data_IF_587736629829
#
_entry.id   IF_587736629829
#
_cell.length_a   1.000
_cell.length_b   1.000
_cell.length_c   1.000
_cell.angle_alpha   90.00
_cell.angle_beta   90.00
_cell.angle_gamma   90.00
#
_symmetry.space_group_name_H-M   'P 1'
#
loop_
_entity.id
_entity.type
_entity.pdbx_description
1 polymer ?
#
# COMPACT_ATOMS: atom_id res chain seq x y z
N UNK A 1 -29.69 -34.03 -44.81
CA UNK A 1 -29.32 -32.87 -43.82
C UNK A 1 -29.54 -31.78 -45.03
N UNK A 2 -30.37 -31.17 -44.88
CA UNK A 2 -30.35 -29.96 -46.09
C UNK A 2 -29.28 -29.33 -45.64
N UNK A 3 -28.35 -29.08 -46.83
CA UNK A 3 -27.00 -28.13 -46.64
C UNK A 3 -27.64 -26.58 -46.80
N UNK A 4 -27.68 -26.03 -45.78
CA UNK A 4 -27.00 -24.02 -45.60
C UNK A 4 -27.07 -23.54 -47.01
N UNK A 5 -27.61 -23.16 -47.83
CA UNK A 5 -27.19 -22.21 -49.01
C UNK A 5 -26.63 -21.34 -48.73
N UNK A 6 -25.38 -20.96 -49.42
CA UNK A 6 -24.40 -20.13 -49.00
C UNK A 6 -24.49 -18.50 -48.25
N UNK A 7 -26.04 -18.43 -49.01
CA UNK A 7 -26.64 -17.02 -48.46
C UNK A 7 -27.26 -16.69 -46.88
N UNK A 8 -27.63 -18.26 -46.47
CA UNK A 8 -27.81 -18.39 -45.34
C UNK A 8 -26.80 -18.36 -44.53
N UNK A 9 -25.46 -19.27 -45.18
CA UNK A 9 -24.69 -19.06 -44.03
C UNK A 9 -24.42 -18.01 -43.88
N UNK A 10 -24.07 -16.46 -44.31
CA UNK A 10 -23.70 -15.65 -44.62
C UNK A 10 -24.62 -14.97 -43.73
N UNK A 11 -25.65 -14.86 -44.09
CA UNK A 11 -26.79 -14.38 -42.51
C UNK A 11 -26.76 -15.05 -41.60
N UNK A 12 -26.52 -16.22 -41.48
CA UNK A 12 -26.21 -16.85 -39.90
C UNK A 12 -24.19 -16.14 -39.64
N UNK A 13 -23.64 -15.96 -40.25
CA UNK A 13 -22.73 -15.76 -39.96
C UNK A 13 -22.37 -14.03 -39.28
N UNK A 14 -23.47 -13.54 -39.86
CA UNK A 14 -23.70 -11.90 -39.43
C UNK A 14 -24.42 -11.89 -38.30
N UNK A 15 -25.29 -12.35 -38.19
CA UNK A 15 -25.95 -12.48 -37.39
C UNK A 15 -24.92 -13.21 -35.73
N UNK A 16 -23.96 -13.65 -35.91
CA UNK A 16 -23.53 -15.03 -34.90
C UNK A 16 -22.28 -13.34 -34.43
N UNK A 17 -21.82 -12.65 -35.58
CA UNK A 17 -21.24 -12.03 -35.21
C UNK A 17 -21.30 -10.85 -33.80
N UNK A 18 -22.72 -10.43 -34.64
CA UNK A 18 -23.57 -9.41 -33.95
C UNK A 18 -23.78 -9.70 -32.55
N UNK A 19 -24.32 -11.45 -32.36
CA UNK A 19 -24.21 -11.87 -31.09
C UNK A 19 -23.03 -11.39 -29.91
N UNK A 20 -21.40 -11.90 -30.66
CA UNK A 20 -20.78 -12.28 -29.87
C UNK A 20 -20.19 -10.47 -29.46
N UNK A 21 -20.40 -9.51 -30.49
CA UNK A 21 -20.04 -8.47 -30.16
C UNK A 21 -20.91 -7.71 -28.86
N UNK A 22 -22.15 -8.11 -28.99
CA UNK A 22 -23.06 -7.84 -27.68
C UNK A 22 -22.98 -8.44 -27.01
N UNK A 23 -22.50 -9.37 -26.64
CA UNK A 23 -21.44 -10.49 -25.48
C UNK A 23 -20.19 -9.93 -24.61
N UNK A 24 -19.53 -9.59 -25.60
CA UNK A 24 -18.33 -8.92 -25.57
C UNK A 24 -18.71 -7.21 -24.76
N UNK A 25 -19.45 -6.59 -25.49
CA UNK A 25 -19.93 -5.06 -24.85
C UNK A 25 -20.63 -5.70 -24.10
N UNK A 26 -21.31 -6.31 -22.94
CA UNK A 26 -22.42 -6.86 -22.11
C UNK A 26 -20.68 -7.69 -20.72
N UNK A 27 -19.62 -8.66 -21.59
CA UNK A 27 -18.81 -8.58 -20.45
C UNK A 27 -17.55 -7.79 -20.16
N UNK A 28 -17.60 -6.37 -20.97
CA UNK A 28 -16.63 -5.51 -20.99
C UNK A 28 -17.58 -4.40 -19.58
N UNK A 29 -18.95 -4.29 -19.78
CA UNK A 29 -19.06 -3.43 -18.25
C UNK A 29 -19.93 -4.24 -17.12
N UNK A 30 -20.17 -5.70 -17.41
CA UNK A 30 -20.02 -6.48 -16.07
C UNK A 30 -18.38 -6.11 -15.81
N UNK A 31 -17.61 -6.29 -16.18
CA UNK A 31 -16.02 -6.79 -15.81
C UNK A 31 -15.52 -4.95 -15.15
N UNK A 32 -16.10 -4.06 -16.08
CA UNK A 32 -15.69 -2.79 -15.07
C UNK A 32 -16.66 -2.33 -14.08
N UNK A 33 -17.41 -3.29 -13.85
CA UNK A 33 -18.31 -3.51 -12.24
C UNK A 33 -17.62 -4.15 -11.25
N UNK A 34 -16.79 -4.92 -11.49
CA UNK A 34 -16.43 -5.95 -10.44
C UNK A 34 -14.76 -5.79 -10.43
N UNK A 35 -13.89 -5.50 -11.61
CA UNK A 35 -12.38 -5.48 -11.43
C UNK A 35 -11.77 -4.13 -11.09
N UNK A 36 -11.48 -3.98 -9.68
CA UNK A 36 -10.18 -2.85 -9.44
C UNK A 36 -9.12 -2.75 -10.52
N UNK A 37 -9.14 -1.39 -10.96
CA UNK A 37 -8.00 -1.19 -11.55
C UNK A 37 -6.61 -0.44 -10.98
N UNK A 38 -5.42 -1.18 -10.97
CA UNK A 38 -4.57 -0.04 -10.51
C UNK A 38 -4.13 1.14 -11.80
N UNK A 39 -3.61 2.05 -10.99
CA UNK A 39 -3.72 3.85 -11.43
C UNK A 39 -2.10 3.82 -11.51
N UNK A 40 -1.52 3.43 -10.83
CA UNK A 40 -0.18 3.05 -10.67
C UNK A 40 0.48 3.77 -9.16
N UNK A 41 1.56 3.79 -9.14
CA UNK A 41 2.29 3.88 -7.73
C UNK A 41 2.78 5.60 -8.06
N UNK A 42 3.37 5.66 -6.89
CA UNK A 42 4.50 7.10 -6.54
C UNK A 42 5.74 6.35 -5.78
N UNK A 43 6.68 7.33 -5.90
CA UNK A 43 7.82 6.97 -5.60
C UNK A 43 8.35 6.15 -3.91
N UNK A 44 7.15 6.84 -3.63
CA UNK A 44 6.99 5.83 -1.86
C UNK A 44 6.71 4.42 -2.19
N UNK A 45 6.30 4.18 -3.17
CA UNK A 45 5.80 2.51 -3.29
C UNK A 45 3.87 2.41 -3.04
N UNK A 46 3.78 3.17 -2.69
CA UNK A 46 1.95 3.40 -2.89
C UNK A 46 1.37 3.12 -4.11
N UNK A 47 0.28 2.25 -4.08
CA UNK A 47 -0.47 1.89 -5.20
C UNK A 47 -1.71 2.57 -5.11
N UNK A 48 -2.19 3.39 -5.97
CA UNK A 48 -3.10 4.24 -6.79
C UNK A 48 -4.28 3.08 -7.17
N UNK A 49 -5.73 3.09 -6.36
CA UNK A 49 -6.73 2.01 -7.12
C UNK A 49 -7.64 2.93 -7.56
N UNK A 50 -8.07 2.65 -8.45
CA UNK A 50 -9.44 2.53 -8.67
C UNK A 50 -10.75 1.55 -8.60
N UNK A 51 -11.46 1.15 -7.61
CA UNK A 51 -12.23 0.66 -7.48
C UNK A 51 -14.06 0.38 -7.83
N UNK A 52 -14.52 -0.40 -8.92
CA UNK A 52 -15.98 0.15 -9.05
C UNK A 52 -16.84 0.58 -8.21
N UNK A 53 -17.60 1.21 -8.02
CA UNK A 53 -18.78 1.82 -7.19
C UNK A 53 -18.00 2.72 -5.88
N UNK A 54 -16.86 3.08 -5.51
CA UNK A 54 -16.19 3.64 -4.58
C UNK A 54 -16.20 4.81 -5.41
N UNK A 55 -16.35 6.20 -5.21
CA UNK A 55 -16.30 7.50 -5.90
C UNK A 55 -15.32 8.18 -5.21
N UNK A 56 -13.83 7.38 -4.89
CA UNK A 56 -12.39 8.08 -4.67
C UNK A 56 -11.45 7.19 -5.31
N UNK A 57 -10.22 8.11 -5.53
CA UNK A 57 -9.25 7.04 -5.93
C UNK A 57 -8.64 6.68 -4.58
N UNK A 58 -8.09 5.19 -4.36
CA UNK A 58 -7.84 4.49 -3.02
C UNK A 58 -6.66 4.57 -3.34
N UNK A 59 -5.40 5.52 -2.31
CA UNK A 59 -3.91 5.20 -2.35
C UNK A 59 -4.13 3.72 -0.74
N UNK A 60 -3.33 2.80 -1.41
CA UNK A 60 -2.76 1.58 -1.07
C UNK A 60 -1.37 1.82 -0.35
N UNK A 61 -1.17 1.65 1.34
CA UNK A 61 0.40 1.32 1.57
C UNK A 61 1.19 0.37 1.04
N UNK A 62 2.31 0.47 1.44
CA UNK A 62 3.22 -1.16 0.95
C UNK A 62 2.96 -2.06 1.85
N UNK A 63 2.35 -1.70 2.94
CA UNK A 63 2.16 -2.62 4.50
C UNK A 63 0.78 -2.97 4.33
N UNK A 64 -0.05 -2.65 3.85
CA UNK A 64 -1.35 -3.06 3.45
C UNK A 64 -1.43 -4.14 2.25
N UNK A 65 -0.67 -3.88 1.58
CA UNK A 65 -0.17 -4.90 0.23
C UNK A 65 -0.14 -6.75 0.34
N UNK A 66 -1.24 -6.85 0.39
CA UNK A 66 -0.59 -8.57 0.31
C UNK A 66 0.14 -9.10 -0.83
N UNK A 67 0.69 -10.76 -0.68
CA UNK A 67 1.36 -11.38 -1.36
C UNK A 67 0.58 -11.92 -2.63
N UNK A 68 -0.99 -11.63 -2.57
CA UNK A 68 -1.80 -11.82 -3.66
C UNK A 68 -2.41 -10.68 -3.79
N UNK A 69 -1.88 -9.05 -3.63
CA UNK A 69 -2.08 -8.14 -4.50
C UNK A 69 -1.34 -7.53 -5.83
N UNK A 70 -2.24 -7.91 -6.68
CA UNK A 70 -1.74 -7.80 -8.06
C UNK A 70 -0.73 -6.82 -8.71
N UNK A 71 -1.04 -5.67 -8.04
CA UNK A 71 0.27 -4.68 -8.18
C UNK A 71 1.33 -4.64 -7.54
N UNK A 72 1.66 -5.45 -6.43
CA UNK A 72 2.63 -6.04 -5.72
C UNK A 72 3.36 -6.62 -6.21
N UNK A 73 4.91 -6.34 -6.90
CA UNK A 73 5.88 -7.18 -7.11
C UNK A 73 6.89 -7.77 -6.05
N UNK A 74 6.20 -8.82 -5.60
CA UNK A 74 7.17 -9.39 -4.51
C UNK A 74 8.83 -9.48 -4.30
N UNK A 75 8.66 -9.79 -6.46
CA UNK A 75 10.27 -9.97 -6.38
C UNK A 75 10.84 -8.72 -6.32
N UNK A 76 10.08 -7.18 -6.35
CA UNK A 76 11.16 -6.26 -6.21
C UNK A 76 10.89 -5.41 -4.92
N UNK A 77 9.71 -5.99 -3.98
CA UNK A 77 9.23 -5.43 -2.70
C UNK A 77 10.12 -6.24 -1.53
N UNK A 78 10.03 -7.67 -1.70
CA UNK A 78 10.50 -8.45 -0.69
C UNK A 78 11.14 -9.55 -0.37
N UNK A 79 12.22 -9.32 -2.05
CA UNK A 79 13.71 -9.98 -2.20
C UNK A 79 14.71 -9.71 -1.20
N UNK A 80 14.65 -8.42 -0.38
CA UNK A 80 15.97 -8.20 0.58
C UNK A 80 15.35 -8.45 1.54
N UNK A 81 14.01 -9.35 1.97
CA UNK A 81 13.57 -9.76 3.58
C UNK A 81 14.55 -10.89 3.67
N UNK A 82 14.94 -11.15 5.22
CA UNK A 82 15.60 -12.41 5.48
C UNK A 82 14.55 -13.72 5.32
N UNK A 83 14.68 -14.53 4.62
CA UNK A 83 13.98 -16.12 4.30
C UNK A 83 13.22 -16.41 5.81
N UNK A 84 13.57 -15.55 7.10
CA UNK A 84 13.66 -16.10 8.41
C UNK A 84 12.55 -15.26 9.25
N UNK A 85 12.10 -14.27 8.33
CA UNK A 85 11.08 -13.30 8.78
C UNK A 85 9.41 -13.96 8.42
N UNK A 86 9.12 -14.49 9.86
CA UNK A 86 7.71 -15.25 10.32
C UNK A 86 7.74 -14.21 11.00
N UNK A 87 5.88 -13.87 11.04
CA UNK A 87 5.35 -13.66 12.38
C UNK A 87 4.35 -13.91 12.53
N UNK A 88 4.54 -15.06 13.74
CA UNK A 88 3.70 -15.74 14.45
C UNK A 88 2.14 -15.36 14.46
N UNK A 89 2.21 -14.19 14.49
CA UNK A 89 0.37 -13.58 15.15
C UNK A 89 1.04 -12.68 14.43
N UNK A 90 -0.77 -11.61 14.04
CA UNK A 90 -0.86 -10.22 13.68
C UNK A 90 -0.09 -9.37 13.89
N UNK A 91 0.90 -8.84 13.95
CA UNK A 91 1.64 -7.21 14.64
C UNK A 91 0.93 -6.26 14.47
N UNK A 92 1.00 -5.03 14.93
CA UNK A 92 -0.17 -3.82 14.79
C UNK A 92 0.80 -3.01 13.93
N UNK A 93 0.48 -2.39 12.55
CA UNK A 93 1.19 -1.28 12.01
C UNK A 93 2.06 -0.42 12.57
N UNK A 94 1.53 0.23 13.77
CA UNK A 94 1.92 1.10 14.55
C UNK A 94 2.68 0.33 15.25
N UNK A 95 3.21 -0.96 15.55
CA UNK A 95 4.40 -1.22 16.15
C UNK A 95 5.54 -1.58 15.25
N UNK A 96 5.07 -1.91 14.34
CA UNK A 96 5.80 -1.65 13.36
C UNK A 96 6.90 -0.43 13.35
N UNK A 97 5.73 0.15 13.11
CA UNK A 97 5.99 1.96 12.90
C UNK A 97 7.07 2.47 14.21
N UNK A 98 6.75 1.77 15.53
CA UNK A 98 7.59 2.37 16.40
C UNK A 98 8.77 1.74 16.60
N UNK A 99 8.60 0.66 16.08
CA UNK A 99 10.59 0.08 15.56
C UNK A 99 10.97 0.57 14.49
N UNK A 100 10.47 0.84 13.30
CA UNK A 100 11.19 1.26 12.56
C UNK A 100 11.38 2.84 12.69
N UNK A 101 11.04 3.71 13.48
CA UNK A 101 11.26 5.41 13.39
C UNK A 101 12.61 4.88 14.63
N UNK A 102 12.42 3.68 15.79
CA UNK A 102 13.59 3.60 16.73
C UNK A 102 15.28 3.36 15.92
N UNK A 103 14.62 2.09 15.11
CA UNK A 103 15.79 1.79 14.32
C UNK A 103 16.34 2.94 13.38
N UNK A 104 15.94 3.52 12.98
CA UNK A 104 16.28 5.47 12.41
C UNK A 104 16.67 5.97 12.73
N UNK A 105 16.03 6.42 14.47
CA UNK A 105 16.74 7.38 14.96
C UNK A 105 18.46 6.57 15.74
N UNK A 106 18.64 5.48 16.30
CA UNK A 106 19.67 4.40 16.14
C UNK A 106 20.64 4.29 15.44
N UNK A 107 19.94 4.27 14.01
CA UNK A 107 20.91 4.19 12.70
C UNK A 107 21.42 5.33 12.36
N UNK A 108 21.10 6.52 12.57
CA UNK A 108 20.97 7.69 12.28
C UNK A 108 21.57 8.89 13.33
N UNK A 109 21.78 8.31 14.36
CA UNK A 109 22.79 9.00 15.31
C UNK A 109 24.11 8.72 15.48
N UNK A 110 24.22 7.53 14.33
CA UNK A 110 25.69 7.09 14.77
C UNK A 110 26.46 8.11 13.62
N UNK A 111 27.55 9.07 14.59
CA UNK A 111 28.05 9.86 13.43
C UNK A 111 29.05 9.28 12.39
N UNK A 112 29.20 8.13 11.74
CA UNK A 112 30.30 7.62 10.91
C UNK A 112 29.26 7.12 9.78
N UNK A 113 28.09 7.35 9.46
CA UNK A 113 27.44 6.40 8.41
C UNK A 113 26.91 7.68 6.89
N UNK A 114 27.07 7.15 6.19
CA UNK A 114 27.33 8.35 4.53
C UNK A 114 25.80 9.01 4.68
N UNK A 115 25.77 10.24 4.81
CA UNK A 115 24.53 10.90 4.63
C UNK A 115 23.82 10.65 3.46
N UNK A 116 24.36 10.24 2.25
CA UNK A 116 23.94 10.17 1.08
C UNK A 116 22.60 8.94 0.93
N UNK A 117 23.86 7.64 1.55
CA UNK A 117 22.49 6.20 1.64
C UNK A 117 21.78 6.65 2.71
N UNK A 118 21.67 7.14 3.17
CA UNK A 118 20.28 7.33 4.19
C UNK A 118 18.97 8.48 3.90
N UNK A 119 19.59 9.27 3.47
CA UNK A 119 18.39 9.82 2.88
C UNK A 119 17.53 9.18 2.07
N UNK A 120 17.62 7.97 1.39
CA UNK A 120 17.02 7.56 0.22
C UNK A 120 16.01 6.10 0.60
N UNK A 121 16.37 5.74 1.70
CA UNK A 121 15.33 4.41 2.88
C UNK A 121 14.04 5.75 3.53
N UNK A 122 13.43 5.87 3.01
CA UNK A 122 11.79 6.41 4.26
C UNK A 122 12.08 7.86 4.49
N UNK A 123 11.38 8.47 3.22
CA UNK A 123 11.29 10.28 3.28
C UNK A 123 9.45 10.45 3.82
N UNK A 124 9.09 9.92 4.55
CA UNK A 124 7.75 9.94 4.84
C UNK A 124 7.74 9.29 6.11
N UNK A 125 6.90 10.56 6.99
CA UNK A 125 6.78 9.96 8.63
C UNK A 125 5.38 8.65 8.16
N UNK A 126 5.76 7.46 9.70
CA UNK A 126 5.34 6.66 9.85
C UNK A 126 3.34 6.93 9.36
N UNK A 127 2.82 7.67 9.99
CA UNK A 127 0.97 7.73 9.64
C UNK A 127 1.11 7.88 7.79
N UNK A 128 2.07 7.99 6.77
CA UNK A 128 1.77 7.49 5.40
C UNK A 128 2.34 6.68 5.00
N UNK A 129 3.18 6.26 5.59
CA UNK A 129 3.75 4.77 5.16
C UNK A 129 2.99 3.49 5.18
N UNK A 130 1.75 3.43 5.58
CA UNK A 130 0.65 2.36 6.43
C UNK A 130 -0.63 2.79 5.73
N UNK A 131 -1.54 1.75 5.69
CA UNK A 131 -2.84 1.68 5.88
C UNK A 131 -3.31 2.23 4.50
N UNK A 132 -5.08 2.63 4.69
CA UNK A 132 -5.26 3.45 3.17
C UNK A 132 -6.24 4.75 3.19
N UNK A 133 -5.61 5.46 2.32
CA UNK A 133 -6.20 6.80 1.87
C UNK A 133 -6.91 6.63 1.36
N UNK A 134 -7.78 8.14 1.14
CA UNK A 134 -8.47 8.53 -0.15
C UNK A 134 -8.32 9.92 -0.91
N UNK A 135 -8.24 10.03 -1.72
CA UNK A 135 -8.09 11.02 -2.94
C UNK A 135 -9.61 11.48 -3.45
N UNK A 136 -10.41 12.04 -2.60
CA UNK A 136 -11.78 12.53 -2.55
C UNK A 136 -11.99 14.24 -3.32
N UNK A 137 -11.34 14.57 -3.73
CA UNK A 137 -11.45 16.14 -3.97
C UNK A 137 -10.40 16.30 -5.41
N UNK A 138 -11.01 17.28 -6.04
CA UNK A 138 -9.81 17.45 -7.09
C UNK A 138 -8.89 18.46 -6.87
N UNK A 139 -8.52 19.12 -5.95
CA UNK A 139 -7.91 19.67 -5.39
C UNK A 139 -6.86 18.53 -4.64
N UNK A 140 -6.74 17.47 -4.41
CA UNK A 140 -6.20 16.57 -4.03
C UNK A 140 -5.15 15.66 -5.01
N UNK A 141 -6.10 15.21 -5.85
CA UNK A 141 -5.83 14.47 -6.92
C UNK A 141 -5.06 15.58 -7.73
N UNK A 142 -5.21 17.26 -8.15
CA UNK A 142 -3.89 18.06 -8.49
C UNK A 142 -3.03 17.75 -7.61
N UNK A 143 -2.84 18.19 -6.42
CA UNK A 143 -1.67 18.10 -5.55
C UNK A 143 -0.77 16.79 -5.82
N UNK A 144 -1.82 15.96 -5.91
CA UNK A 144 -0.86 13.99 -6.29
C UNK A 144 -0.52 13.95 -7.42
N UNK A 145 -1.07 14.99 -8.62
CA UNK A 145 -0.70 15.03 -9.98
C UNK A 145 1.25 15.74 -9.80
N UNK A 146 0.50 17.15 -9.40
CA UNK A 146 1.60 17.98 -9.40
C UNK A 146 2.83 17.53 -8.37
N UNK A 147 3.33 17.04 -7.25
CA UNK A 147 3.45 16.34 -7.00
C UNK A 147 4.74 14.85 -7.75
N UNK A 148 4.02 14.52 -8.66
CA UNK A 148 4.67 12.92 -9.37
C UNK A 148 5.77 13.85 -10.26
N UNK A 149 6.98 12.89 -10.73
CA UNK A 149 7.58 13.28 -11.60
C UNK A 149 7.48 12.39 -12.89
N UNK A 150 7.04 13.17 -14.47
CA UNK A 150 6.76 12.73 -15.51
C UNK A 150 7.76 11.31 -16.30
N UNK A 151 9.67 12.03 -15.64
CA UNK A 151 10.04 10.97 -15.96
C UNK A 151 10.46 9.78 -15.08
N UNK A 152 9.57 9.82 -13.79
CA UNK A 152 9.95 8.85 -12.50
C UNK A 152 9.93 7.58 -12.88
N UNK A 153 10.52 6.79 -12.75
CA UNK A 153 10.65 5.21 -13.42
C UNK A 153 9.53 4.63 -12.88
N UNK A 154 8.84 4.74 -11.63
CA UNK A 154 7.92 4.22 -10.54
C UNK A 154 6.34 5.11 -10.91
N UNK A 155 6.76 6.45 -11.01
CA UNK A 155 5.71 7.04 -11.16
C UNK A 155 5.15 8.22 -12.32
N UNK A 156 5.97 7.48 -13.51
CA UNK A 156 5.44 7.99 -14.90
C UNK A 156 4.41 7.53 -15.41
N UNK A 157 3.57 5.96 -14.99
CA UNK A 157 2.51 5.50 -15.57
C UNK A 157 1.44 6.55 -14.93
N UNK A 158 1.21 6.23 -13.34
CA UNK A 158 0.22 6.96 -12.68
C UNK A 158 0.36 8.51 -13.42
N UNK A 159 1.79 9.07 -13.31
CA UNK A 159 1.40 10.89 -14.05
C UNK A 159 1.04 10.99 -15.26
N UNK A 160 1.53 10.07 -16.18
CA UNK A 160 0.70 10.27 -17.55
C UNK A 160 -0.33 10.18 -17.65
N UNK A 161 -1.22 9.12 -16.30
CA UNK A 161 -2.71 8.69 -16.62
C UNK A 161 -3.46 10.10 -16.10
N UNK A 162 -2.67 10.81 -14.63
CA UNK A 162 -3.48 11.95 -14.42
C UNK A 162 -3.51 13.31 -15.10
N UNK A 163 -2.19 13.11 -16.31
CA UNK A 163 -2.07 14.28 -17.47
C UNK A 163 -3.50 13.85 -18.54
N UNK A 164 -4.47 12.69 -18.39
CA UNK A 164 -5.33 12.14 -19.59
C UNK A 164 -6.63 13.24 -19.51
N UNK A 165 -6.54 14.11 -20.09
CA UNK A 165 -8.44 14.91 -20.25
C UNK A 165 -9.96 13.71 -20.13
N UNK A 166 -9.17 12.75 -20.51
CA UNK A 166 -10.70 11.74 -20.45
C UNK A 166 -10.41 11.19 -19.19
N UNK A 167 -9.45 10.70 -17.83
CA UNK A 167 -9.40 10.28 -16.86
C UNK A 167 -10.04 11.46 -15.93
N UNK A 168 -9.73 12.44 -16.43
CA UNK A 168 -10.11 13.59 -15.31
C UNK A 168 -11.48 13.88 -15.51
N UNK A 169 -12.31 13.44 -16.48
CA UNK A 169 -13.87 13.78 -16.74
C UNK A 169 -14.36 12.95 -16.09
N UNK A 170 -14.13 11.98 -16.08
CA UNK A 170 -14.65 10.13 -16.01
C UNK A 170 -14.28 9.86 -14.56
N UNK A 171 -13.46 10.41 -13.77
CA UNK A 171 -13.17 9.96 -12.25
C UNK A 171 -13.52 10.30 -11.27
N UNK A 172 -14.69 9.37 -10.55
CA UNK A 172 -15.71 9.95 -9.83
C UNK A 172 -14.85 10.63 -8.32
N UNK A 173 -14.85 11.70 -7.74
CA UNK A 173 -14.16 12.03 -6.38
C UNK A 173 -15.59 12.45 -5.50
N UNK A 174 -15.30 12.18 -4.02
CA UNK A 174 -16.26 12.09 -3.46
C UNK A 174 -16.04 10.98 -2.30
N UNK A 175 -16.16 11.55 -0.61
CA UNK A 175 -15.88 11.04 0.39
C UNK A 175 -16.39 9.27 0.69
N UNK A 176 -15.51 8.65 0.64
CA UNK A 176 -15.48 7.12 1.16
C UNK A 176 -16.42 6.76 2.83
N UNK A 177 -17.38 6.21 2.69
CA UNK A 177 -17.81 6.22 4.25
C UNK A 177 -17.73 4.66 3.79
N UNK A 178 -17.35 3.95 4.69
CA UNK A 178 -17.47 2.25 5.25
C UNK A 178 -18.24 2.28 6.16
N UNK A 179 -19.37 1.57 5.86
CA UNK A 179 -20.66 0.90 6.99
C UNK A 179 -19.25 0.02 7.91
N UNK A 180 -19.76 -0.03 9.48
CA UNK A 180 -19.30 -1.08 10.61
C UNK A 180 -19.56 -2.06 9.65
N UNK A 181 -18.30 -2.90 9.60
CA UNK A 181 -18.51 -4.29 9.45
C UNK A 181 -18.32 -4.89 11.11
N UNK A 182 -19.51 -5.85 10.89
CA UNK A 182 -18.91 -6.38 12.15
C UNK A 182 -19.61 -6.12 13.65
N UNK A 183 -19.40 -6.32 15.25
CA UNK A 183 -19.42 -5.98 16.38
C UNK A 183 -18.71 -4.48 16.48
N UNK A 184 -19.27 -3.73 17.50
CA UNK A 184 -18.18 -2.68 18.08
C UNK A 184 -17.10 -3.13 18.61
N UNK A 185 -16.09 -2.93 18.23
CA UNK A 185 -14.90 -3.52 18.73
C UNK A 185 -14.67 -2.50 19.97
N UNK A 186 -14.42 -3.29 21.14
CA UNK A 186 -14.04 -2.29 22.53
C UNK A 186 -12.80 -2.23 22.58
N UNK A 187 -12.52 -0.98 22.10
CA UNK A 187 -11.24 0.10 21.36
C UNK A 187 -10.49 -0.20 23.41
N UNK A 188 -11.12 0.12 24.21
CA UNK A 188 -10.89 0.62 25.44
C UNK A 188 -10.04 -1.15 26.39
N UNK A 189 -10.71 -2.00 25.94
CA UNK A 189 -10.86 -3.28 26.62
C UNK A 189 -9.20 -3.58 25.87
N UNK A 190 -9.16 -3.87 24.48
CA UNK A 190 -8.37 -4.36 23.47
C UNK A 190 -6.54 -3.25 23.58
N UNK A 191 -6.97 -2.01 24.15
CA UNK A 191 -5.72 -1.14 24.51
C UNK A 191 -5.58 -1.52 25.96
N UNK A 192 -6.38 -1.92 26.26
CA UNK A 192 -5.37 -2.26 27.85
C UNK A 192 -5.04 -3.20 28.13
N UNK A 193 -5.85 -4.86 27.22
CA UNK A 193 -4.83 -5.71 27.50
C UNK A 193 -3.64 -5.55 26.02
N UNK A 194 -3.45 -5.15 25.04
CA UNK A 194 -2.69 -4.80 24.68
C UNK A 194 -1.63 -4.30 25.24
N UNK A 195 -1.60 -3.20 26.14
CA UNK A 195 -0.82 -2.52 26.53
C UNK A 195 -0.05 -3.37 27.75
N UNK A 196 -1.09 -3.85 28.63
CA UNK A 196 -0.39 -5.26 29.48
C UNK A 196 0.72 -6.18 29.09
N UNK A 197 0.13 -6.68 27.36
CA UNK A 197 0.91 -7.81 26.90
C UNK A 197 1.85 -6.77 26.37
N UNK A 198 2.12 -5.60 26.33
CA UNK A 198 3.77 -5.11 25.68
C UNK A 198 4.24 -4.47 27.34
N UNK A 199 4.16 -4.48 28.01
CA UNK A 199 3.92 -4.12 29.22
C UNK A 199 5.00 -5.34 30.12
N UNK A 200 4.46 -6.75 29.99
CA UNK A 200 5.16 -7.89 30.11
C UNK A 200 6.20 -8.49 29.04
N UNK A 201 5.90 -8.03 27.75
CA UNK A 201 7.16 -7.95 27.36
C UNK A 201 8.22 -7.46 27.08
N UNK A 202 8.11 -6.08 27.60
CA UNK A 202 9.05 -4.64 28.26
C UNK A 202 10.31 -5.88 29.88
N UNK A 203 8.86 -5.63 30.17
CA UNK A 203 9.77 -6.55 31.69
C UNK A 203 10.53 -7.80 31.33
N UNK A 204 9.68 -9.03 30.56
CA UNK A 204 10.85 -9.76 29.94
C UNK A 204 11.99 -9.83 29.59
N UNK A 205 11.80 -8.24 28.49
CA UNK A 205 13.27 -8.31 27.73
C UNK A 205 13.79 -7.12 29.04
N UNK A 206 13.52 -6.41 29.86
CA UNK A 206 14.38 -5.53 30.81
C UNK A 206 15.01 -6.93 31.71
N UNK A 207 14.10 -8.13 31.87
CA UNK A 207 15.08 -8.92 32.61
C UNK A 207 16.25 -9.89 31.77
N UNK A 208 15.22 -9.83 30.45
CA UNK A 208 17.09 -10.54 29.82
C UNK A 208 18.06 -9.98 29.88
N UNK A 209 17.81 -8.49 29.79
CA UNK A 209 18.80 -7.15 28.97
C UNK A 209 19.82 -7.62 30.51
N UNK A 210 19.22 -7.47 31.43
CA UNK A 210 20.02 -7.11 32.82
C UNK A 210 20.59 -8.60 33.59
N UNK A 211 19.78 -9.64 33.12
CA UNK A 211 20.88 -11.17 32.95
C UNK A 211 21.46 -11.49 32.43
N UNK A 212 21.41 -10.51 31.06
CA UNK A 212 22.31 -11.06 29.80
C UNK A 212 23.63 -9.81 30.30
N UNK A 213 23.75 -8.77 31.18
CA UNK A 213 25.10 -8.01 31.54
C UNK A 213 25.12 -7.39 30.16
N UNK A 214 24.38 -7.04 29.68
CA UNK A 214 24.07 -6.06 28.45
C UNK A 214 24.16 -4.72 28.78
N UNK A 215 25.42 -3.82 29.28
CA UNK A 215 25.38 -2.64 29.83
C UNK A 215 25.46 -2.09 28.28
N UNK A 216 24.23 -1.01 28.06
CA UNK A 216 24.50 -0.19 27.43
C UNK A 216 25.85 0.85 27.91
N UNK A 217 26.88 0.50 27.43
CA UNK A 217 27.75 1.85 27.59
C UNK A 217 27.47 3.30 27.17
N UNK A 218 26.70 3.91 28.26
CA UNK A 218 26.43 5.22 28.36
C UNK A 218 27.98 6.00 28.77
N UNK A 219 28.06 7.16 27.78
CA UNK A 219 28.57 7.60 27.37
C UNK A 219 29.01 8.79 29.61
N UNK A 220 30.42 7.72 30.57
CA UNK A 220 30.42 8.68 31.11
C UNK A 220 32.02 7.74 31.51
N UNK A 221 32.98 7.88 30.49
CA UNK A 221 34.46 7.73 30.82
C UNK A 221 35.37 9.25 30.16
N UNK A 222 34.37 10.22 30.12
CA UNK A 222 35.31 11.67 29.68
C UNK A 222 35.68 12.88 30.66
N UNK A 223 35.51 12.03 31.90
CA UNK A 223 35.29 13.12 33.21
C UNK A 223 36.15 12.00 34.11
N UNK A 224 37.27 11.85 34.03
CA UNK A 224 38.59 12.00 34.63
C UNK A 224 40.00 11.47 34.68
N UNK A 225 40.59 12.06 34.31
CA UNK A 225 42.10 12.24 34.45
C UNK A 225 42.85 13.47 35.41
N UNK A 226 43.83 13.36 36.04
CA UNK A 226 44.27 14.55 36.58
C UNK A 226 45.14 15.31 35.85
#
# INVERSE_FOLDING_TARGET
>A
EENMSPEQLEVLIDSLNSEAEHLKEKINELSTKVRSFPLGCDRYHRQYWQIPGVESILVESIESSGPSNPACNTEETCTKDPSGLTAPSFLHPDVFACVEDLVDDVVTGRSHTDRRKRKRFRRMDNPYKRGWWSVDTREALEAVRSSLHGRGIRERILHRLLCKSWFLKDVKLGKVELDKVGEEVDWKNITELDRNAVHRRLDELEARISKAKIAARSESEFMTAP
#
